data_IF_099439250159
#
_entry.id   IF_099439250159
#
_cell.length_a   1.000
_cell.length_b   1.000
_cell.length_c   1.000
_cell.angle_alpha   90.00
_cell.angle_beta   90.00
_cell.angle_gamma   90.00
#
_symmetry.space_group_name_H-M   'P 1'
#
loop_
_entity.id
_entity.type
_entity.pdbx_description
1 polymer ?
#
# COMPACT_ATOMS: atom_id res chain seq x y z
N UNK A 1 -4.03 30.55 0.28
CA UNK A 1 -5.35 30.40 0.25
C UNK A 1 -5.57 29.62 0.90
N UNK A 2 -6.33 29.11 2.32
CA UNK A 2 -7.23 27.99 2.68
C UNK A 2 -8.52 28.39 3.19
N UNK A 3 -9.76 27.40 2.70
CA UNK A 3 -10.91 27.57 2.83
C UNK A 3 -11.00 27.09 4.45
N UNK A 4 -11.03 27.83 5.15
CA UNK A 4 -11.92 27.58 6.30
C UNK A 4 -13.19 27.51 6.96
N UNK A 5 -13.78 26.23 6.50
CA UNK A 5 -15.11 25.66 7.10
C UNK A 5 -15.52 26.06 8.24
N UNK A 6 -16.15 26.90 8.94
CA UNK A 6 -16.15 26.67 10.17
C UNK A 6 -17.59 26.02 10.21
N UNK A 7 -18.03 25.43 11.00
CA UNK A 7 -18.76 24.47 11.31
C UNK A 7 -19.86 24.99 12.71
N UNK A 8 -20.79 25.64 12.80
CA UNK A 8 -21.05 25.93 14.26
C UNK A 8 -21.94 24.74 14.81
N UNK A 9 -21.61 24.53 15.64
CA UNK A 9 -22.49 23.14 16.40
C UNK A 9 -22.74 23.67 17.80
N UNK A 10 -24.24 23.71 17.70
CA UNK A 10 -25.01 24.25 19.27
C UNK A 10 -25.02 23.18 19.77
N UNK A 11 -24.95 23.15 20.97
CA UNK A 11 -25.47 21.97 22.13
C UNK A 11 -24.22 20.90 22.62
N UNK A 12 -23.63 21.07 23.57
CA UNK A 12 -22.65 20.39 24.44
C UNK A 12 -22.91 18.82 24.12
N UNK A 13 -22.24 18.05 23.52
CA UNK A 13 -21.67 16.77 23.23
C UNK A 13 -20.47 16.54 23.95
N UNK A 14 -20.25 16.39 25.29
CA UNK A 14 -18.50 16.19 25.61
C UNK A 14 -17.92 15.48 25.35
N UNK A 15 -18.65 14.61 24.34
CA UNK A 15 -18.10 13.36 23.82
C UNK A 15 -18.21 13.07 22.50
N UNK A 16 -18.54 14.17 21.57
CA UNK A 16 -18.27 14.76 20.12
C UNK A 16 -16.96 14.39 19.52
N UNK A 17 -16.11 14.37 20.04
CA UNK A 17 -14.46 14.03 19.96
C UNK A 17 -14.38 12.73 19.53
N UNK A 18 -15.15 12.31 20.32
CA UNK A 18 -14.35 10.45 20.34
C UNK A 18 -15.57 10.22 20.09
N UNK A 19 -16.92 10.67 19.59
CA UNK A 19 -17.92 9.80 18.50
C UNK A 19 -17.22 9.96 17.27
N UNK A 20 -16.83 11.32 16.71
CA UNK A 20 -16.46 11.20 15.18
C UNK A 20 -14.86 10.83 15.62
N UNK A 21 -14.20 10.41 15.74
CA UNK A 21 -13.12 9.63 16.31
C UNK A 21 -13.14 8.16 15.85
N UNK A 22 -14.31 7.72 16.79
CA UNK A 22 -14.64 6.65 16.47
C UNK A 22 -15.72 5.88 15.53
N UNK A 23 -16.53 7.35 14.77
CA UNK A 23 -16.67 7.27 13.36
C UNK A 23 -16.07 7.09 12.41
N UNK A 24 -15.03 7.97 12.32
CA UNK A 24 -14.17 7.97 11.41
C UNK A 24 -12.69 6.85 11.32
N UNK A 25 -12.76 6.07 13.12
CA UNK A 25 -12.32 4.39 13.36
C UNK A 25 -13.09 3.65 12.85
N UNK A 26 -14.35 3.76 12.48
CA UNK A 26 -14.99 2.52 12.37
C UNK A 26 -15.35 2.38 10.20
N UNK A 27 -15.31 3.73 10.24
CA UNK A 27 -15.05 4.25 8.77
C UNK A 27 -13.64 3.62 7.77
N UNK A 28 -12.84 3.79 9.10
CA UNK A 28 -11.24 3.33 8.49
C UNK A 28 -11.27 1.76 8.65
N UNK A 29 -11.83 1.15 9.69
CA UNK A 29 -12.07 -0.24 9.78
C UNK A 29 -13.11 -0.86 8.87
N UNK A 30 -14.00 -0.15 8.53
CA UNK A 30 -15.02 -0.74 7.31
C UNK A 30 -14.35 -0.63 6.12
N UNK A 31 -13.37 -0.05 5.87
CA UNK A 31 -12.44 0.14 4.45
C UNK A 31 -11.74 -1.21 4.69
N UNK A 32 -11.49 -1.70 5.55
CA UNK A 32 -10.64 -2.90 6.14
C UNK A 32 -11.60 -4.47 5.27
N UNK A 33 -12.11 -4.80 4.39
CA UNK A 33 -12.53 -6.16 3.76
C UNK A 33 -12.17 -6.14 2.25
N UNK A 34 -11.53 -5.06 1.58
CA UNK A 34 -11.29 -5.24 0.00
C UNK A 34 -9.88 -5.17 -0.17
N UNK A 35 -8.87 -5.06 0.72
CA UNK A 35 -7.68 -4.88 0.28
C UNK A 35 -7.22 -6.16 -0.02
N UNK A 36 -7.67 -7.06 -0.19
CA UNK A 36 -7.43 -8.56 -0.86
C UNK A 36 -7.63 -9.16 -2.54
N UNK A 37 -7.98 -7.65 -3.05
CA UNK A 37 -9.00 -7.93 -4.45
C UNK A 37 -7.75 -6.64 -5.49
N UNK A 38 -6.65 -7.74 -5.61
CA UNK A 38 -5.37 -7.08 -6.42
C UNK A 38 -4.70 -6.54 -6.39
N UNK A 39 -3.51 -6.62 -5.14
CA UNK A 39 -2.53 -6.11 -4.53
C UNK A 39 -1.64 -5.57 -6.06
N UNK A 40 -1.94 -5.92 -7.31
CA UNK A 40 -1.68 -5.80 -8.53
C UNK A 40 -2.17 -4.62 -9.05
N UNK A 41 -1.05 -3.70 -9.46
CA UNK A 41 -1.67 -2.23 -9.95
C UNK A 41 -1.12 -1.93 -11.48
N UNK A 42 -1.71 -1.45 -12.36
CA UNK A 42 -1.01 -0.78 -13.39
C UNK A 42 0.08 0.19 -13.10
N UNK A 43 0.89 0.95 -14.17
CA UNK A 43 2.03 1.45 -13.64
C UNK A 43 1.05 2.95 -13.44
N UNK A 44 -0.09 3.68 -14.18
CA UNK A 44 -0.66 4.60 -14.09
C UNK A 44 -0.67 4.65 -12.00
N UNK A 45 -2.04 3.12 -11.87
CA UNK A 45 -2.30 3.23 -10.54
C UNK A 45 -0.72 3.53 -9.30
N UNK A 46 0.23 2.85 -9.91
CA UNK A 46 1.49 2.43 -8.70
C UNK A 46 2.54 3.98 -9.06
N UNK A 47 2.32 4.28 -10.14
CA UNK A 47 3.01 6.03 -9.83
C UNK A 47 1.95 6.98 -9.08
N UNK A 48 1.05 6.97 -9.03
CA UNK A 48 -0.33 8.07 -8.90
C UNK A 48 0.11 7.78 -6.63
N UNK A 49 0.09 6.38 -6.77
CA UNK A 49 0.62 5.66 -5.20
C UNK A 49 1.47 5.93 -4.67
N UNK A 50 2.47 6.50 -5.70
CA UNK A 50 3.95 7.29 -5.12
C UNK A 50 3.95 8.54 -5.61
N UNK A 51 3.13 9.21 -5.81
CA UNK A 51 3.33 10.89 -5.66
C UNK A 51 4.20 11.02 -7.27
N UNK A 52 4.66 10.34 -7.67
CA UNK A 52 5.73 10.09 -8.81
C UNK A 52 4.99 9.94 -10.70
N UNK A 53 5.40 10.57 -11.42
CA UNK A 53 5.58 10.37 -12.31
C UNK A 53 5.29 8.91 -13.13
N UNK A 54 4.96 8.33 -14.37
CA UNK A 54 5.11 7.09 -15.19
C UNK A 54 6.61 6.88 -15.74
N UNK A 55 7.03 8.13 -15.81
CA UNK A 55 8.33 7.96 -16.47
C UNK A 55 9.84 7.62 -15.45
N UNK A 56 9.27 8.16 -14.57
CA UNK A 56 9.99 8.27 -13.16
C UNK A 56 9.98 6.43 -12.77
N UNK A 57 8.99 6.01 -12.32
CA UNK A 57 8.36 4.67 -12.32
C UNK A 57 8.92 3.56 -13.14
N UNK A 58 9.03 4.01 -14.54
CA UNK A 58 9.86 3.62 -15.30
C UNK A 58 11.46 3.12 -15.76
N UNK A 59 11.94 4.69 -15.22
CA UNK A 59 13.20 4.46 -14.77
C UNK A 59 14.14 4.12 -14.03
N UNK A 60 13.64 3.20 -12.58
CA UNK A 60 13.37 3.10 -11.49
C UNK A 60 13.46 1.55 -11.78
N UNK A 61 12.65 1.41 -12.58
CA UNK A 61 12.83 -0.62 -13.02
C UNK A 61 13.63 -0.54 -13.94
N UNK A 62 13.99 0.38 -14.90
CA UNK A 62 15.00 0.33 -15.63
C UNK A 62 16.64 0.00 -15.18
N UNK A 63 16.40 1.01 -14.12
CA UNK A 63 17.72 1.20 -13.25
C UNK A 63 18.08 0.05 -12.54
N UNK A 64 17.25 -1.17 -11.89
CA UNK A 64 17.39 -2.49 -11.69
C UNK A 64 17.22 -2.42 -10.03
N UNK A 65 16.38 -0.75 -9.59
CA UNK A 65 16.31 -0.24 -8.44
C UNK A 65 15.24 -1.31 -7.83
N UNK A 66 14.14 -1.30 -8.76
CA UNK A 66 13.27 -2.46 -8.86
C UNK A 66 13.14 -3.78 -8.98
N UNK A 67 13.02 -4.68 -8.50
CA UNK A 67 13.29 -6.59 -8.74
C UNK A 67 12.16 -6.91 -9.19
N UNK A 68 11.86 -7.68 -10.28
CA UNK A 68 10.78 -8.47 -10.80
C UNK A 68 10.73 -9.60 -9.91
N UNK A 69 9.49 -9.61 -9.65
CA UNK A 69 8.93 -10.95 -8.83
C UNK A 69 8.55 -10.02 -7.01
N UNK A 70 9.14 -8.95 -6.92
CA UNK A 70 8.74 -8.48 -5.73
C UNK A 70 8.10 -7.02 -5.96
N UNK A 71 8.73 -6.17 -6.60
CA UNK A 71 8.13 -5.51 -6.86
C UNK A 71 7.05 -4.90 -8.21
N UNK A 72 7.48 -5.99 -9.08
CA UNK A 72 6.34 -5.90 -10.16
C UNK A 72 6.18 -7.27 -10.47
N UNK A 73 5.90 -7.48 -11.31
CA UNK A 73 5.99 -9.27 -12.41
C UNK A 73 5.03 -8.87 -13.93
N UNK A 74 5.66 -9.56 -15.10
CA UNK A 74 5.15 -9.26 -16.05
C UNK A 74 4.46 -10.77 -16.26
N UNK A 75 2.74 -10.13 -16.65
CA UNK A 75 2.26 -11.23 -16.84
C UNK A 75 2.51 -11.20 -18.48
N UNK A 76 2.81 -10.56 -19.21
CA UNK A 76 3.08 -11.02 -20.96
C UNK A 76 4.57 -9.48 -20.79
N UNK A 77 5.35 -10.00 -22.28
CA UNK A 77 6.37 -9.03 -22.48
C UNK A 77 5.72 -7.34 -22.79
N UNK A 78 4.34 -7.39 -22.94
CA UNK A 78 3.94 -6.33 -22.65
C UNK A 78 3.48 -5.56 -21.64
N UNK A 79 2.89 -6.62 -21.14
CA UNK A 79 1.94 -6.42 -19.93
C UNK A 79 3.16 -6.44 -18.22
N UNK A 80 2.60 -5.44 -17.32
CA UNK A 80 3.72 -5.08 -15.96
C UNK A 80 2.63 -5.06 -15.49
N UNK A 81 2.42 -5.48 -14.09
CA UNK A 81 1.56 -5.09 -13.11
C UNK A 81 2.66 -5.03 -11.90
N UNK A 82 2.25 -4.09 -11.04
CA UNK A 82 3.35 -3.55 -9.65
C UNK A 82 2.78 -4.01 -8.68
N UNK A 83 3.65 -4.26 -7.73
CA UNK A 83 3.15 -5.00 -6.07
C UNK A 83 2.90 -3.50 -5.60
N UNK A 84 1.97 -2.69 -4.94
CA UNK A 84 1.81 -1.58 -4.32
C UNK A 84 2.26 -1.76 -2.82
N UNK A 85 2.37 -2.59 -2.76
CA UNK A 85 2.77 -2.51 -0.84
C UNK A 85 4.30 -2.60 -0.72
N UNK A 86 5.05 -3.77 -1.38
CA UNK A 86 6.28 -4.14 -1.38
C UNK A 86 6.78 -2.26 -2.33
N UNK A 87 5.89 -1.91 -3.46
CA UNK A 87 6.57 -0.61 -3.76
C UNK A 87 6.58 0.41 -2.81
N UNK A 88 5.09 0.56 -2.44
CA UNK A 88 5.57 1.75 -1.02
C UNK A 88 6.15 1.43 -0.23
N UNK A 89 6.58 0.29 0.27
CA UNK A 89 7.41 0.17 1.54
C UNK A 89 8.96 0.15 1.01
N UNK A 90 9.13 0.32 -0.27
CA UNK A 90 10.64 0.61 -0.98
C UNK A 90 10.62 2.22 -0.64
N UNK A 91 9.39 2.49 -1.57
CA UNK A 91 9.69 4.32 -1.31
C UNK A 91 10.00 4.56 -0.46
N UNK A 92 9.42 4.02 1.06
CA UNK A 92 9.56 4.72 2.71
C UNK A 92 11.06 4.60 2.86
N UNK A 93 11.66 3.12 2.77
CA UNK A 93 12.95 2.56 3.48
C UNK A 93 13.76 2.69 2.33
N UNK A 94 13.89 3.63 1.48
CA UNK A 94 14.87 3.53 -0.18
C UNK A 94 16.32 4.06 0.41
N UNK A 95 16.11 4.49 2.03
CA UNK A 95 17.91 4.70 2.36
C UNK A 95 18.04 3.90 3.74
N UNK A 96 16.94 2.88 4.33
CA UNK A 96 17.60 1.50 4.52
C UNK A 96 16.95 0.05 3.60
N UNK A 97 17.75 0.17 3.31
CA UNK A 97 18.31 -1.21 2.57
C UNK A 97 17.95 -2.77 3.77
N UNK A 98 18.43 -2.25 4.37
CA UNK A 98 18.24 -3.67 5.77
C UNK A 98 16.79 -3.79 6.13
N UNK A 99 16.32 -2.66 6.48
CA UNK A 99 15.00 -2.29 6.72
C UNK A 99 13.98 -3.12 5.56
N UNK A 100 14.07 -2.56 4.19
CA UNK A 100 13.44 -3.16 3.12
C UNK A 100 13.34 -5.08 3.07
N UNK A 101 14.73 -5.27 3.08
CA UNK A 101 15.35 -6.43 2.48
C UNK A 101 14.04 -6.99 4.18
N UNK A 102 14.06 -6.67 5.25
CA UNK A 102 13.18 -7.68 6.46
C UNK A 102 11.52 -7.26 6.11
N UNK A 103 11.27 -6.15 5.18
CA UNK A 103 9.72 -6.20 4.61
C UNK A 103 9.51 -7.32 4.02
N UNK A 104 10.43 -7.79 2.99
CA UNK A 104 10.39 -8.41 1.87
C UNK A 104 10.21 -9.91 2.66
N UNK A 105 11.35 -9.84 3.37
CA UNK A 105 11.30 -11.51 4.12
C UNK A 105 9.88 -11.97 4.76
N UNK A 106 9.26 -10.55 5.58
CA UNK A 106 7.90 -11.11 6.27
C UNK A 106 6.83 -10.88 4.83
N UNK A 107 6.98 -10.40 4.27
CA UNK A 107 5.99 -10.80 2.89
C UNK A 107 5.82 -12.03 2.27
N UNK A 108 7.25 -12.52 1.90
CA UNK A 108 7.60 -14.19 1.57
C UNK A 108 6.77 -14.87 2.58
N UNK A 109 7.03 -14.85 3.29
CA UNK A 109 6.55 -15.52 4.69
C UNK A 109 5.19 -15.40 4.79
N UNK A 110 4.85 -14.31 4.71
CA UNK A 110 2.90 -14.24 4.71
C UNK A 110 2.26 -14.81 3.34
N UNK A 111 3.15 -15.25 1.96
CA UNK A 111 2.35 -15.58 1.42
C UNK A 111 1.70 -17.10 1.54
N UNK A 112 0.42 -17.93 1.18
CA UNK A 112 0.18 -18.74 1.38
C UNK A 112 0.73 -19.96 0.80
N UNK A 113 1.58 -19.56 -0.19
CA UNK A 113 2.41 -20.91 -1.13
C UNK A 113 3.96 -21.14 -0.06
N UNK A 114 4.26 -21.00 1.50
CA UNK A 114 4.92 -20.66 2.28
C UNK A 114 4.54 -20.94 3.62
N UNK A 115 2.97 -20.66 3.81
CA UNK A 115 2.43 -21.30 5.14
C UNK A 115 2.57 -22.83 4.96
N UNK A 116 3.60 -23.38 5.90
CA UNK A 116 3.24 -25.35 6.15
C UNK A 116 1.86 -25.65 6.18
N UNK A 117 1.01 -26.13 5.03
CA UNK A 117 -0.03 -26.83 4.96
C UNK A 117 -0.25 -27.99 6.36
N UNK A 118 -0.81 -27.13 7.34
CA UNK A 118 -1.18 -27.90 8.15
C UNK A 118 -1.90 -29.15 7.51
N UNK A 119 -1.14 -30.15 7.43
CA UNK A 119 -1.33 -31.81 6.75
C UNK A 119 -1.87 -32.52 8.31
N UNK A 120 -3.44 -32.08 8.55
CA UNK A 120 -3.66 -32.71 9.15
C UNK A 120 -3.93 -34.41 9.40
N UNK A 121 -3.29 -35.26 10.15
CA UNK A 121 -2.79 -36.95 9.72
C UNK A 121 -3.85 -37.27 10.87
#
# INVERSE_FOLDING_TARGET
>A
MAVKITIEVDGADPYLGDRLQAILQSIFEASGSDEDRSNSADKHIAAKALGITVTKLRDLRLSGELHEGIHYSRISPQTIRYNLPMLKDWWVNRNDPAAHQRAIDQHLRSLPSNQKSKSGR
#
